data_IF_786604036215
#
_entry.id   IF_786604036215
#
_cell.length_a   1.000
_cell.length_b   1.000
_cell.length_c   1.000
_cell.angle_alpha   90.00
_cell.angle_beta   90.00
_cell.angle_gamma   90.00
#
_symmetry.space_group_name_H-M   'P 1'
#
loop_
_entity.id
_entity.type
_entity.pdbx_description
1 polymer ?
#
# COMPACT_ATOMS: atom_id res chain seq x y z
N UNK A 1 -2.12 11.10 -7.71
CA UNK A 1 -1.11 11.02 -6.14
C UNK A 1 0.33 10.98 -6.10
N UNK A 2 1.02 10.34 -7.60
CA UNK A 2 2.54 11.41 -7.46
C UNK A 2 2.58 12.68 -7.80
N UNK A 3 1.65 13.09 -8.66
CA UNK A 3 2.04 14.47 -9.26
C UNK A 3 1.51 15.50 -7.92
N UNK A 4 1.06 14.96 -7.15
CA UNK A 4 0.88 16.04 -5.99
C UNK A 4 1.92 16.05 -4.56
N UNK A 5 2.94 15.17 -5.10
CA UNK A 5 4.47 15.21 -4.36
C UNK A 5 5.19 15.98 -4.91
N UNK A 6 6.17 16.17 -3.75
CA UNK A 6 7.50 16.99 -4.11
C UNK A 6 8.34 16.23 -5.22
N UNK A 7 9.43 16.86 -5.80
CA UNK A 7 10.31 16.03 -6.47
C UNK A 7 11.14 15.32 -6.37
N UNK A 8 11.90 15.60 -4.52
CA UNK A 8 12.08 14.69 -3.65
C UNK A 8 11.79 13.24 -3.37
N UNK A 9 10.26 13.21 -3.40
CA UNK A 9 9.60 12.21 -2.91
C UNK A 9 9.72 11.46 -4.17
N UNK A 10 9.42 10.07 -3.30
CA UNK A 10 9.81 8.94 -3.51
C UNK A 10 8.82 7.50 -3.65
N UNK A 11 8.59 7.18 -4.56
CA UNK A 11 7.16 6.19 -4.73
C UNK A 11 8.16 5.03 -5.63
N UNK A 12 7.19 3.56 -4.48
CA UNK A 12 7.84 2.30 -4.99
C UNK A 12 6.99 1.57 -5.21
N UNK A 13 6.90 1.05 -5.83
CA UNK A 13 5.36 0.16 -6.50
C UNK A 13 5.81 -1.22 -6.90
N UNK A 14 5.54 -2.30 -6.34
CA UNK A 14 5.61 -3.55 -6.63
C UNK A 14 4.43 -4.25 -7.04
N UNK A 15 4.84 -5.12 -8.53
CA UNK A 15 3.72 -5.73 -9.15
C UNK A 15 3.93 -7.13 -9.62
N UNK A 16 3.66 -8.51 -8.97
CA UNK A 16 4.03 -9.47 -9.59
C UNK A 16 4.35 -9.70 -11.44
N UNK A 17 3.30 -9.23 -11.78
CA UNK A 17 3.26 -9.77 -13.11
C UNK A 17 3.90 -8.53 -14.14
N UNK A 18 4.84 -8.54 -14.93
CA UNK A 18 5.53 -8.09 -15.58
C UNK A 18 5.30 -7.03 -16.79
N UNK A 19 4.01 -7.82 -17.70
CA UNK A 19 3.21 -6.76 -18.26
C UNK A 19 2.52 -5.59 -17.43
N UNK A 20 2.04 -5.82 -16.31
CA UNK A 20 1.41 -4.54 -15.35
C UNK A 20 2.39 -4.46 -15.39
N UNK A 21 3.79 -4.69 -14.79
CA UNK A 21 4.65 -3.62 -14.32
C UNK A 21 5.24 -2.82 -15.32
N UNK A 22 5.37 -3.25 -16.98
CA UNK A 22 5.60 -2.49 -18.06
C UNK A 22 4.59 -1.12 -18.47
N UNK A 23 2.94 -1.51 -18.16
CA UNK A 23 2.43 -0.88 -18.18
C UNK A 23 2.46 0.76 -17.39
N UNK A 24 2.68 0.16 -16.01
CA UNK A 24 2.87 0.91 -14.87
C UNK A 24 4.05 2.00 -15.43
N UNK A 25 4.56 1.45 -15.77
CA UNK A 25 5.89 2.87 -16.22
C UNK A 25 5.59 3.35 -17.05
N UNK A 26 5.00 3.01 -18.59
CA UNK A 26 4.83 3.47 -19.47
C UNK A 26 3.89 4.63 -18.99
N UNK A 27 3.01 4.18 -18.19
CA UNK A 27 1.72 5.05 -17.77
C UNK A 27 2.68 6.57 -16.68
N UNK A 28 3.13 6.15 -16.23
CA UNK A 28 3.98 7.16 -15.57
C UNK A 28 5.18 7.72 -15.88
N UNK A 29 5.40 7.49 -17.23
CA UNK A 29 6.15 8.50 -17.86
C UNK A 29 5.37 9.45 -18.65
N UNK A 30 4.17 9.15 -19.24
CA UNK A 30 3.24 9.90 -19.85
C UNK A 30 2.70 10.89 -19.08
N UNK A 31 2.51 10.66 -17.50
CA UNK A 31 1.99 11.47 -16.46
C UNK A 31 2.96 12.67 -16.28
N UNK A 32 4.18 12.41 -16.59
CA UNK A 32 5.32 13.28 -15.64
C UNK A 32 5.08 13.42 -14.47
N UNK A 33 5.15 12.27 -13.87
CA UNK A 33 5.14 12.81 -12.47
C UNK A 33 6.79 12.99 -11.84
N UNK A 34 6.60 14.32 -10.85
CA UNK A 34 7.91 14.93 -10.77
C UNK A 34 8.58 14.23 -9.63
N UNK A 35 7.95 13.18 -8.86
CA UNK A 35 8.32 12.30 -7.90
C UNK A 35 9.39 11.11 -8.61
N UNK A 36 10.05 10.32 -7.67
CA UNK A 36 11.29 9.63 -8.44
C UNK A 36 10.12 8.28 -8.53
N UNK A 37 10.26 7.40 -9.17
CA UNK A 37 9.01 6.25 -9.12
C UNK A 37 9.62 5.04 -9.30
N UNK A 38 9.94 3.82 -8.36
CA UNK A 38 10.73 2.91 -8.84
C UNK A 38 9.65 1.80 -8.94
N UNK A 39 9.34 0.73 -10.07
CA UNK A 39 8.39 -0.21 -10.15
C UNK A 39 9.62 -1.82 -10.20
N UNK A 40 9.25 -2.38 -9.49
CA UNK A 40 9.91 -3.79 -8.96
C UNK A 40 8.59 -4.91 -9.39
N UNK A 41 9.12 -5.31 -10.21
CA UNK A 41 8.26 -6.75 -10.79
C UNK A 41 9.01 -8.06 -9.29
N UNK A 42 8.16 -8.58 -8.65
CA UNK A 42 8.26 -9.20 -8.31
C UNK A 42 7.67 -9.49 -6.94
N UNK A 43 7.50 -10.39 -5.82
CA UNK A 43 6.52 -10.87 -4.85
C UNK A 43 7.40 -10.00 -3.96
N UNK A 44 5.48 -9.31 -3.84
CA UNK A 44 5.74 -8.01 -2.55
C UNK A 44 6.46 -9.19 -1.01
N UNK A 45 5.66 -10.34 -0.57
CA UNK A 45 6.15 -10.78 0.40
C UNK A 45 7.58 -11.14 0.57
N UNK A 46 8.33 -10.94 -1.08
CA UNK A 46 10.01 -10.96 -0.76
C UNK A 46 10.61 -10.00 -1.16
N UNK A 47 10.20 -8.94 -1.29
CA UNK A 47 10.85 -7.82 -1.72
C UNK A 47 10.82 -6.84 -0.64
N UNK A 48 9.26 -6.77 0.40
CA UNK A 48 9.00 -5.69 1.38
C UNK A 48 10.02 -5.50 2.42
N UNK A 49 10.89 -6.62 3.30
CA UNK A 49 11.84 -7.28 3.81
C UNK A 49 13.04 -6.65 3.54
N UNK A 50 13.35 -6.91 2.72
CA UNK A 50 14.47 -5.61 1.63
C UNK A 50 14.92 -4.34 1.70
N UNK A 51 13.66 -3.73 1.35
CA UNK A 51 13.37 -2.30 1.47
C UNK A 51 13.92 -1.71 2.88
N UNK A 52 14.55 -0.64 2.56
CA UNK A 52 15.05 0.12 3.84
C UNK A 52 14.87 1.22 4.22
N UNK A 53 13.91 1.85 3.51
CA UNK A 53 12.68 2.67 3.48
C UNK A 53 12.27 3.22 4.41
N UNK A 54 11.88 4.25 4.80
CA UNK A 54 11.51 4.37 6.10
C UNK A 54 9.15 5.30 5.49
N UNK A 55 8.57 4.79 5.18
CA UNK A 55 7.46 4.83 4.76
C UNK A 55 6.18 6.20 5.28
N UNK A 56 5.64 6.92 4.59
CA UNK A 56 4.84 8.03 5.47
C UNK A 56 3.73 7.58 4.44
N UNK A 57 3.40 6.63 3.50
CA UNK A 57 2.23 6.75 3.08
C UNK A 57 2.21 4.69 2.35
N UNK A 58 1.46 3.92 2.38
CA UNK A 58 1.40 2.92 1.82
C UNK A 58 -0.28 2.13 1.68
N UNK A 59 -0.28 2.21 -0.04
CA UNK A 59 -1.16 1.37 -0.16
C UNK A 59 -1.37 0.23 -0.78
N UNK A 60 -2.02 -0.30 -0.12
CA UNK A 60 -2.42 -2.04 -0.36
C UNK A 60 -3.57 -2.42 -1.10
N UNK A 61 -3.02 -3.00 -2.60
CA UNK A 61 -4.20 -3.21 -3.88
C UNK A 61 -3.42 -4.43 -4.60
N UNK A 62 -3.68 -5.40 -3.73
CA UNK A 62 -3.14 -6.74 -4.22
C UNK A 62 -4.05 -7.98 -3.63
N UNK A 63 -3.22 -9.06 -3.61
CA UNK A 63 -3.82 -10.54 -3.24
C UNK A 63 -4.67 -10.42 -1.73
N UNK A 64 -5.65 -10.51 -1.64
CA UNK A 64 -6.71 -9.58 -0.04
C UNK A 64 -6.01 -10.91 0.89
N UNK A 65 -5.83 -12.07 0.64
CA UNK A 65 -5.55 -13.01 1.84
C UNK A 65 -4.05 -12.92 2.19
N UNK A 66 -3.26 -11.77 1.80
CA UNK A 66 -1.86 -11.47 1.95
C UNK A 66 -1.54 -9.88 2.54
N UNK A 67 -2.76 -9.59 2.63
CA UNK A 67 -2.53 -7.55 3.45
C UNK A 67 -2.15 -7.70 4.71
N UNK A 68 -2.30 -8.75 5.63
CA UNK A 68 -1.79 -8.66 6.93
C UNK A 68 -0.46 -9.03 6.69
N UNK A 69 0.11 -9.71 5.95
CA UNK A 69 1.28 -10.35 5.82
C UNK A 69 2.16 -8.75 5.13
N UNK A 70 1.87 -8.24 4.19
CA UNK A 70 2.29 -7.42 3.72
C UNK A 70 2.67 -6.04 5.09
N UNK A 71 1.54 -6.03 5.41
CA UNK A 71 1.62 -4.63 7.25
C UNK A 71 2.80 -5.10 7.83
N UNK A 72 2.47 -6.51 8.03
CA UNK A 72 3.62 -6.86 9.13
C UNK A 72 5.19 -6.96 9.07
N UNK A 73 5.47 -7.29 7.18
CA UNK A 73 6.42 -7.17 6.78
C UNK A 73 6.88 -5.78 6.72
N UNK A 74 5.90 -4.57 6.40
CA UNK A 74 5.84 -3.30 6.37
C UNK A 74 6.40 -2.65 7.58
N UNK A 75 5.84 -3.24 8.91
CA UNK A 75 5.81 -2.59 9.79
C UNK A 75 6.76 -1.48 10.51
N UNK A 76 7.90 -2.40 10.40
CA UNK A 76 9.06 -1.61 11.54
C UNK A 76 10.21 -0.88 10.58
N UNK A 77 9.21 0.18 9.20
CA UNK A 77 9.30 1.24 7.83
C UNK A 77 8.29 1.89 8.35
N UNK A 78 7.46 1.29 9.13
CA UNK A 78 6.58 2.78 9.49
C UNK A 78 7.10 3.53 10.43
N UNK A 79 6.53 5.12 10.50
CA UNK A 79 6.56 5.93 11.99
C UNK A 79 5.02 6.31 12.58
N UNK A 80 5.36 7.12 13.48
CA UNK A 80 3.94 7.64 13.47
C UNK A 80 3.21 9.00 12.93
N UNK A 81 2.30 8.38 12.80
CA UNK A 81 1.83 9.14 11.39
C UNK A 81 1.58 8.39 10.06
N UNK A 82 1.97 7.30 9.97
CA UNK A 82 2.31 6.62 8.90
C UNK A 82 0.54 6.40 7.91
N UNK A 83 0.22 6.59 7.13
CA UNK A 83 -1.18 6.38 6.57
C UNK A 83 -0.93 5.00 5.70
N UNK A 84 -1.92 4.33 6.14
CA UNK A 84 -2.31 2.73 5.30
C UNK A 84 -3.97 2.84 4.96
N UNK A 85 -3.33 2.83 3.24
CA UNK A 85 -4.76 2.51 2.48
C UNK A 85 -4.87 0.81 2.37
N UNK A 86 -5.89 0.55 2.60
CA UNK A 86 -6.37 -0.64 2.23
C UNK A 86 -7.30 -0.86 1.23
N UNK A 87 -7.35 -1.33 -0.03
CA UNK A 87 -8.57 -1.26 -0.93
C UNK A 87 -9.50 -2.54 -0.95
N UNK A 88 -10.66 -2.40 -1.19
CA UNK A 88 -11.34 -3.67 -1.61
C UNK A 88 -11.59 -3.92 -0.05
N UNK A 89 -11.73 -3.15 0.94
CA UNK A 89 -12.14 -3.61 1.75
C UNK A 89 -13.74 -3.83 2.50
N UNK A 90 -14.14 -3.54 1.45
CA UNK A 90 -16.26 -3.92 1.45
C UNK A 90 -16.21 -5.28 1.12
N UNK A 91 -16.41 -5.40 -0.29
CA UNK A 91 -16.35 -6.65 -0.82
C UNK A 91 -15.41 -7.89 -0.32
N UNK A 92 -13.83 -7.64 -0.14
CA UNK A 92 -13.46 -8.64 0.20
C UNK A 92 -12.89 -8.53 1.49
N UNK A 93 -14.02 -8.06 2.79
CA UNK A 93 -13.85 -8.31 3.90
C UNK A 93 -13.47 -9.30 4.77
N UNK A 94 -14.33 -10.78 4.10
CA UNK A 94 -14.05 -11.82 4.65
C UNK A 94 -12.14 -12.17 4.34
N UNK A 95 -11.70 -11.99 3.11
CA UNK A 95 -10.60 -12.24 2.78
C UNK A 95 -9.65 -11.75 3.71
N UNK A 96 -9.83 -10.30 4.26
CA UNK A 96 -8.98 -9.52 4.95
C UNK A 96 -9.27 -9.63 6.29
N UNK A 97 -9.92 -10.60 6.78
CA UNK A 97 -10.28 -10.42 7.76
C UNK A 97 -9.35 -10.56 8.87
N UNK A 98 -8.09 -10.78 8.86
CA UNK A 98 -7.00 -11.02 10.15
C UNK A 98 -6.36 -9.72 9.96
N UNK A 99 -6.23 -9.13 8.41
CA UNK A 99 -6.03 -7.36 8.64
C UNK A 99 -6.44 -6.55 8.79
N UNK A 100 -8.22 -6.80 8.68
CA UNK A 100 -8.84 -5.44 9.27
C UNK A 100 -8.83 -6.07 11.16
N UNK A 101 -8.89 -6.99 11.83
CA UNK A 101 -8.69 -7.70 13.03
C UNK A 101 -7.96 -6.44 13.40
N UNK A 102 -6.40 -6.54 12.93
CA UNK A 102 -5.19 -6.16 13.18
C UNK A 102 -5.30 -4.47 13.42
N UNK A 103 -5.89 -3.80 12.35
CA UNK A 103 -5.59 -2.47 12.02
C UNK A 103 -6.54 -1.93 13.16
N UNK A 104 -7.71 -2.65 13.64
CA UNK A 104 -9.02 -2.55 14.03
C UNK A 104 -8.87 -2.15 15.74
N UNK A 105 -8.16 -3.63 15.79
CA UNK A 105 -7.99 -3.99 17.56
C UNK A 105 -6.83 -3.91 18.34
N UNK A 106 -5.56 -3.75 17.30
CA UNK A 106 -4.18 -4.23 17.89
C UNK A 106 -3.90 -3.10 19.03
N UNK A 107 -4.71 -1.88 18.70
CA UNK A 107 -3.96 -0.20 19.15
C UNK A 107 -2.58 0.06 18.81
N UNK A 108 -2.25 -0.32 17.62
CA UNK A 108 -1.20 0.16 17.15
C UNK A 108 -1.64 0.94 15.95
N UNK A 109 -2.89 1.06 15.57
CA UNK A 109 -3.27 2.08 14.21
C UNK A 109 -4.82 2.03 15.07
N UNK A 110 -4.88 3.40 14.39
CA UNK A 110 -6.11 4.21 14.47
C UNK A 110 -6.97 3.96 13.04
N UNK A 111 -7.68 3.07 12.82
CA UNK A 111 -8.11 2.61 11.60
C UNK A 111 -10.05 2.95 11.35
N UNK A 112 -10.13 3.64 10.48
CA UNK A 112 -11.69 3.31 9.76
C UNK A 112 -11.86 2.92 8.81
N UNK A 113 -13.51 2.65 8.25
CA UNK A 113 -13.51 2.34 6.97
C UNK A 113 -14.21 3.53 6.49
N UNK A 114 -13.96 3.74 4.87
CA UNK A 114 -14.53 4.78 4.16
C UNK A 114 -15.71 3.71 3.06
N UNK A 115 -17.07 3.81 2.59
CA UNK A 115 -17.71 3.04 1.62
C UNK A 115 -17.35 4.51 0.41
N UNK A 116 -16.88 3.46 -0.62
CA UNK A 116 -16.64 3.84 -2.00
C UNK A 116 -17.74 3.45 -2.77
N UNK A 117 -18.96 3.72 -3.26
CA UNK A 117 -19.74 3.39 -3.84
C UNK A 117 -20.01 1.54 -3.06
N UNK A 118 -20.40 0.84 -4.23
CA UNK A 118 -20.58 -0.30 -3.44
C UNK A 118 -19.27 -1.71 -2.55
N UNK A 119 -18.00 -1.04 -2.65
CA UNK A 119 -16.82 -1.04 -1.96
C UNK A 119 -16.37 -0.06 -0.95
N UNK A 120 -15.31 -0.79 -0.55
CA UNK A 120 -14.80 0.54 0.29
C UNK A 120 -12.99 0.62 0.41
N UNK A 121 -12.64 1.89 1.31
CA UNK A 121 -11.25 1.37 1.63
C UNK A 121 -11.14 0.91 3.55
N UNK A 122 -10.47 0.65 3.32
CA UNK A 122 -9.37 0.70 5.14
C UNK A 122 -9.01 1.95 5.63
N UNK A 123 -8.94 2.32 6.09
CA UNK A 123 -7.76 4.07 6.27
C UNK A 123 -7.38 4.04 7.63
N UNK A 124 -6.01 3.30 8.15
CA UNK A 124 -5.36 3.25 8.54
C UNK A 124 -4.34 4.14 9.05
N UNK A 125 -4.03 4.51 10.66
CA UNK A 125 -2.89 5.98 11.24
C UNK A 125 -2.15 5.02 11.80
N UNK A 126 -0.68 5.22 11.62
CA UNK A 126 0.16 4.31 12.70
C UNK A 126 0.13 5.25 14.00
N UNK A 127 -0.16 4.62 15.03
CA UNK A 127 0.15 5.39 16.29
C UNK A 127 1.63 5.27 17.07
#
# INVERSE_FOLDING_TARGET
MGKELDDDAQIITIEIHADEAETAEENIRKAEIPAKVKVITANALQVIPKLKDCFDFVFIDAAKNEYFDYLRLAEDKLHKGTVIVADNAGIFAKQMKNYLDYVRTSGKYRSKYVQVDVDGIEISVKT
#
